data_IF_319895249603
#
_entry.id   IF_319895249603
#
_cell.length_a   1.000
_cell.length_b   1.000
_cell.length_c   1.000
_cell.angle_alpha   90.00
_cell.angle_beta   90.00
_cell.angle_gamma   90.00
#
_symmetry.space_group_name_H-M   'P 1'
#
loop_
_entity.id
_entity.type
_entity.pdbx_description
1 polymer ?
#
# COMPACT_ATOMS: atom_id res chain seq x y z
N UNK A 1 1.59 5.01 -49.69
CA UNK A 1 2.11 4.76 -48.75
C UNK A 1 1.85 3.77 -47.22
N UNK A 2 1.34 2.48 -47.82
CA UNK A 2 0.65 1.68 -47.00
C UNK A 2 2.02 0.75 -47.06
N UNK A 3 2.49 0.20 -46.22
CA UNK A 3 2.72 -1.04 -45.58
C UNK A 3 3.63 -1.06 -44.39
N UNK A 4 3.18 -1.75 -43.54
CA UNK A 4 3.60 -1.47 -42.06
C UNK A 4 3.15 -2.43 -40.68
N UNK A 5 1.81 -2.51 -40.88
CA UNK A 5 0.89 -2.84 -39.52
C UNK A 5 0.11 -4.17 -39.54
N UNK A 6 0.96 -5.44 -39.71
CA UNK A 6 -0.09 -6.60 -39.55
C UNK A 6 1.12 -7.40 -39.27
N UNK A 7 1.55 -8.07 -38.24
CA UNK A 7 2.67 -9.25 -37.37
C UNK A 7 2.90 -8.64 -36.17
N UNK A 8 2.38 -8.58 -35.02
CA UNK A 8 2.48 -9.53 -33.54
C UNK A 8 1.58 -9.57 -32.73
N UNK A 9 0.60 -10.03 -33.28
CA UNK A 9 -0.76 -10.19 -32.18
C UNK A 9 -0.66 -12.20 -32.11
N UNK A 10 -0.07 -12.40 -31.63
CA UNK A 10 -0.52 -14.13 -30.49
C UNK A 10 0.29 -14.30 -29.89
N UNK A 11 0.20 -13.88 -28.46
CA UNK A 11 0.80 -14.55 -27.47
C UNK A 11 0.29 -14.07 -26.09
N UNK A 12 -0.79 -14.23 -25.83
CA UNK A 12 -2.07 -14.08 -24.85
C UNK A 12 -2.28 -15.27 -24.20
N UNK A 13 -1.92 -16.54 -24.11
CA UNK A 13 -1.88 -17.44 -23.60
C UNK A 13 -1.66 -18.69 -22.76
N UNK A 14 -0.28 -18.34 -22.75
CA UNK A 14 0.91 -18.86 -22.10
C UNK A 14 1.71 -18.50 -20.61
N UNK A 15 0.86 -18.32 -20.05
CA UNK A 15 1.50 -17.81 -18.55
C UNK A 15 0.65 -18.50 -17.52
N UNK A 16 0.24 -20.02 -17.39
CA UNK A 16 -0.18 -20.63 -16.51
C UNK A 16 0.95 -21.91 -15.74
N UNK A 17 1.97 -21.41 -15.78
CA UNK A 17 2.93 -22.86 -15.67
C UNK A 17 4.05 -22.65 -14.38
N UNK A 18 3.89 -21.86 -13.33
CA UNK A 18 4.54 -22.08 -12.10
C UNK A 18 3.65 -21.19 -11.50
N UNK A 19 2.60 -21.99 -10.87
CA UNK A 19 2.18 -21.75 -9.00
C UNK A 19 2.55 -22.77 -8.67
N UNK A 20 3.49 -22.76 -7.68
CA UNK A 20 3.62 -23.90 -6.47
C UNK A 20 2.42 -24.44 -5.70
N UNK A 21 1.97 -25.14 -6.04
CA UNK A 21 0.55 -25.51 -5.06
C UNK A 21 1.13 -25.62 -3.42
N UNK A 22 0.87 -24.78 -2.35
CA UNK A 22 1.58 -24.54 -1.56
C UNK A 22 0.49 -25.78 -0.56
N UNK A 23 1.88 -26.60 0.13
CA UNK A 23 1.36 -28.21 0.90
C UNK A 23 1.03 -26.87 2.08
N UNK A 24 -0.56 -27.13 2.37
CA UNK A 24 -1.51 -27.08 3.77
C UNK A 24 -1.82 -27.92 4.01
N UNK A 25 -2.32 -28.86 3.07
CA UNK A 25 -2.94 -30.06 3.92
C UNK A 25 -2.33 -31.68 3.88
N UNK A 26 -1.36 -31.79 4.96
CA UNK A 26 -0.90 -32.86 5.13
C UNK A 26 -0.35 -33.14 6.74
N UNK A 27 -0.43 -33.64 7.72
CA UNK A 27 -1.27 -34.97 8.10
C UNK A 27 -0.84 -35.77 9.37
N UNK A 28 -1.86 -35.70 10.08
CA UNK A 28 -1.60 -36.18 11.35
C UNK A 28 -1.64 -37.84 11.07
N UNK A 29 -0.65 -38.75 11.19
CA UNK A 29 -0.95 -40.44 10.89
C UNK A 29 0.25 -41.04 12.08
N UNK A 30 -0.25 -41.67 12.84
CA UNK A 30 0.76 -42.41 13.38
C UNK A 30 0.56 -44.01 13.71
N UNK A 31 1.86 -44.77 13.93
CA UNK A 31 1.92 -45.92 14.05
C UNK A 31 2.05 -46.72 12.83
N UNK A 32 2.86 -48.39 13.57
CA UNK A 32 2.74 -49.89 13.31
C UNK A 32 3.84 -50.29 12.63
N UNK A 33 4.73 -51.10 13.23
CA UNK A 33 5.95 -51.48 12.48
C UNK A 33 5.46 -53.21 11.61
N UNK A 34 6.69 -53.44 11.10
CA UNK A 34 6.40 -54.18 10.13
C UNK A 34 7.81 -54.61 9.43
N UNK A 35 9.50 -55.06 9.99
CA UNK A 35 10.21 -55.13 9.23
C UNK A 35 10.28 -56.72 8.34
N UNK A 36 10.16 -56.56 7.01
CA UNK A 36 10.88 -57.41 6.27
C UNK A 36 11.48 -56.95 4.79
N UNK A 37 12.39 -58.11 4.36
CA UNK A 37 13.78 -58.07 4.11
C UNK A 37 13.60 -57.52 2.53
N UNK A 38 14.97 -56.70 2.69
CA UNK A 38 15.18 -55.98 1.40
C UNK A 38 15.67 -57.16 0.11
N UNK A 39 15.08 -56.92 -1.18
CA UNK A 39 15.74 -56.99 -2.43
C UNK A 39 16.81 -56.21 -3.25
N UNK A 40 17.65 -55.86 -3.44
CA UNK A 40 18.52 -55.33 -3.80
C UNK A 40 18.16 -55.19 -4.96
N UNK A 41 18.24 -53.80 -5.65
CA UNK A 41 17.98 -53.52 -6.78
C UNK A 41 19.47 -53.04 -7.50
N UNK A 42 19.82 -52.95 -8.99
CA UNK A 42 20.71 -52.74 -8.93
C UNK A 42 21.46 -51.66 -9.90
N UNK A 43 22.66 -51.18 -9.60
CA UNK A 43 23.43 -49.98 -9.68
C UNK A 43 22.97 -49.08 -10.87
N UNK A 44 23.28 -47.58 -10.86
CA UNK A 44 22.67 -47.12 -12.10
C UNK A 44 24.27 -46.64 -12.91
N UNK A 45 24.47 -46.74 -13.99
CA UNK A 45 25.84 -46.40 -14.53
C UNK A 45 26.32 -44.97 -14.43
N UNK A 46 27.52 -44.68 -14.84
CA UNK A 46 28.11 -43.40 -14.37
C UNK A 46 27.78 -42.07 -15.00
N UNK A 47 27.79 -41.02 -14.17
CA UNK A 47 27.40 -39.73 -14.70
C UNK A 47 28.29 -39.28 -15.46
N UNK A 48 28.85 -38.68 -16.62
CA UNK A 48 29.54 -37.74 -16.92
C UNK A 48 29.28 -36.49 -16.86
N UNK A 49 30.46 -35.67 -16.29
CA UNK A 49 30.57 -34.40 -16.01
C UNK A 49 30.91 -33.70 -16.73
N UNK A 50 29.74 -32.84 -18.15
CA UNK A 50 30.17 -32.01 -19.10
C UNK A 50 29.78 -30.18 -18.00
N UNK A 51 31.03 -29.71 -17.94
CA UNK A 51 31.27 -28.67 -17.43
C UNK A 51 30.27 -27.55 -18.09
N UNK A 52 29.07 -27.21 -17.51
CA UNK A 52 28.13 -26.25 -17.57
C UNK A 52 28.50 -25.16 -17.52
N UNK A 53 28.75 -23.99 -18.05
CA UNK A 53 28.67 -22.44 -18.00
C UNK A 53 27.72 -21.76 -17.77
N UNK A 54 27.47 -21.06 -16.75
CA UNK A 54 26.35 -20.11 -16.13
C UNK A 54 26.48 -18.92 -16.85
N UNK A 55 24.69 -18.92 -17.30
CA UNK A 55 24.87 -17.51 -18.13
C UNK A 55 24.47 -16.65 -17.22
N UNK A 56 24.94 -15.00 -17.12
CA UNK A 56 24.85 -14.25 -16.28
C UNK A 56 23.20 -13.88 -16.64
N UNK A 57 22.63 -13.47 -15.48
CA UNK A 57 21.18 -13.24 -15.34
C UNK A 57 21.15 -11.82 -16.03
N UNK A 58 20.09 -11.69 -17.36
CA UNK A 58 20.01 -10.27 -17.61
C UNK A 58 18.49 -10.09 -16.95
N UNK A 59 18.46 -8.46 -16.31
CA UNK A 59 17.36 -7.86 -15.92
C UNK A 59 15.84 -7.83 -16.59
N UNK A 60 15.08 -8.22 -15.82
CA UNK A 60 14.09 -8.76 -16.04
C UNK A 60 13.20 -7.26 -17.11
N UNK A 61 12.60 -7.19 -18.22
CA UNK A 61 11.57 -6.53 -18.72
C UNK A 61 10.85 -6.09 -18.08
N UNK A 62 9.94 -6.37 -17.21
CA UNK A 62 8.84 -5.63 -16.57
C UNK A 62 9.34 -4.66 -15.37
N UNK A 63 10.51 -5.12 -14.81
CA UNK A 63 11.02 -3.88 -13.80
C UNK A 63 11.54 -3.00 -14.70
N UNK A 64 11.86 -2.89 -16.08
CA UNK A 64 12.24 -1.77 -17.00
C UNK A 64 10.79 -1.25 -16.91
N UNK A 65 9.73 -1.89 -17.31
CA UNK A 65 8.42 -0.86 -17.83
C UNK A 65 7.79 -0.34 -16.74
N UNK A 66 8.03 -0.44 -15.56
CA UNK A 66 7.77 -0.43 -14.22
C UNK A 66 8.54 1.41 -13.85
N UNK A 67 9.64 0.62 -14.09
CA UNK A 67 10.88 1.60 -13.97
C UNK A 67 10.19 3.05 -15.01
N UNK A 68 10.12 3.14 -16.29
CA UNK A 68 9.86 3.79 -17.17
C UNK A 68 8.33 4.25 -16.85
N UNK A 69 7.34 3.81 -16.30
CA UNK A 69 6.32 4.70 -16.16
C UNK A 69 6.55 5.55 -14.67
N UNK A 70 7.55 5.31 -13.21
CA UNK A 70 7.57 5.28 -12.87
C UNK A 70 8.36 6.96 -13.46
N UNK A 71 9.21 6.74 -14.07
CA UNK A 71 10.24 8.20 -14.42
C UNK A 71 9.10 9.06 -14.94
N UNK A 72 8.65 8.30 -16.44
CA UNK A 72 7.65 9.32 -17.09
C UNK A 72 6.69 9.96 -16.45
N UNK A 73 6.15 9.53 -15.07
CA UNK A 73 5.19 10.19 -13.70
C UNK A 73 6.34 11.53 -13.54
N UNK A 74 7.11 11.24 -12.71
CA UNK A 74 8.64 12.05 -12.10
C UNK A 74 8.84 13.08 -13.64
N UNK A 75 8.87 12.75 -14.33
CA UNK A 75 8.91 13.82 -15.93
C UNK A 75 7.66 14.70 -16.05
N UNK A 76 6.37 14.65 -15.94
CA UNK A 76 5.66 15.19 -16.23
C UNK A 76 5.37 16.64 -15.03
N UNK A 77 5.34 15.85 -13.59
CA UNK A 77 5.40 16.57 -12.69
C UNK A 77 6.39 17.72 -12.42
N UNK A 78 7.94 17.07 -12.86
CA UNK A 78 8.92 18.33 -12.84
C UNK A 78 8.54 19.19 -14.68
N UNK A 79 7.89 19.05 -15.40
CA UNK A 79 7.60 19.78 -16.38
C UNK A 79 6.22 20.47 -15.83
N UNK A 80 5.18 20.26 -14.29
CA UNK A 80 4.37 20.47 -14.22
C UNK A 80 4.90 22.03 -13.13
N UNK A 81 6.04 22.33 -13.01
CA UNK A 81 6.74 22.87 -12.20
C UNK A 81 6.92 22.58 -10.71
N UNK A 82 6.91 21.77 -10.62
CA UNK A 82 7.76 20.55 -8.90
C UNK A 82 9.22 20.23 -9.51
N UNK A 83 9.79 20.82 -8.06
CA UNK A 83 11.36 20.09 -7.85
C UNK A 83 11.08 18.42 -7.85
N UNK A 84 12.15 18.00 -8.85
CA UNK A 84 12.34 16.65 -8.54
C UNK A 84 11.91 15.99 -7.67
N UNK A 85 12.38 16.80 -6.28
CA UNK A 85 12.34 15.94 -4.98
C UNK A 85 10.81 15.94 -4.49
N UNK A 86 10.14 17.69 -4.72
CA UNK A 86 8.57 17.01 -4.74
C UNK A 86 7.77 16.19 -5.68
N UNK A 87 8.49 15.82 -6.36
CA UNK A 87 8.16 14.63 -7.64
C UNK A 87 7.93 13.72 -7.19
N UNK A 88 9.04 13.28 -6.66
CA UNK A 88 9.06 11.57 -6.06
C UNK A 88 8.38 11.52 -4.80
N UNK A 89 8.11 12.82 -4.12
CA UNK A 89 7.08 12.89 -2.63
C UNK A 89 5.60 12.83 -3.76
N UNK A 90 5.25 13.48 -4.35
CA UNK A 90 3.90 13.57 -5.25
C UNK A 90 3.79 12.05 -6.01
N UNK A 91 4.80 11.21 -6.58
CA UNK A 91 4.13 9.86 -7.17
C UNK A 91 4.07 9.05 -6.07
N UNK A 92 4.72 9.28 -4.79
CA UNK A 92 4.21 8.07 -3.67
C UNK A 92 3.15 8.34 -3.01
N UNK A 93 2.27 9.60 -3.14
CA UNK A 93 1.47 9.74 -2.77
C UNK A 93 0.49 10.94 -3.81
N UNK A 94 0.25 9.74 -4.97
CA UNK A 94 -0.51 10.53 -6.24
C UNK A 94 -2.01 11.19 -5.76
N UNK A 95 -2.39 10.07 -5.32
CA UNK A 95 -4.14 10.23 -4.99
C UNK A 95 -4.35 11.65 -3.56
N UNK A 96 -3.34 11.67 -3.30
CA UNK A 96 -3.27 13.01 -1.83
C UNK A 96 -2.76 14.37 -2.42
N UNK A 97 -2.47 14.17 -3.50
CA UNK A 97 -1.27 15.43 -4.06
C UNK A 97 -2.18 15.98 -5.14
N UNK A 98 -3.05 15.84 -5.80
CA UNK A 98 -3.89 15.92 -6.86
C UNK A 98 -5.29 17.12 -6.32
N UNK A 99 -5.25 17.12 -4.65
CA UNK A 99 -6.77 17.15 -4.21
C UNK A 99 -6.67 17.97 -2.84
N UNK A 100 -5.41 17.70 -1.83
CA UNK A 100 -4.95 18.41 -0.52
C UNK A 100 -4.62 19.08 -0.64
N UNK A 101 -4.47 20.05 0.48
CA UNK A 101 -3.65 20.70 1.78
C UNK A 101 -2.57 20.09 2.23
N UNK A 102 -2.45 19.01 2.57
CA UNK A 102 -1.19 17.79 3.00
C UNK A 102 -0.37 17.81 2.29
N UNK A 103 -0.93 17.35 0.43
CA UNK A 103 -0.23 17.27 -0.59
C UNK A 103 0.88 18.26 -0.71
N UNK A 104 0.35 19.59 -0.67
CA UNK A 104 1.25 21.02 -0.59
C UNK A 104 2.06 20.87 -0.02
N UNK A 105 2.07 20.62 1.54
CA UNK A 105 2.58 20.90 2.85
C UNK A 105 3.57 19.79 2.74
N UNK A 106 3.46 18.54 2.41
CA UNK A 106 4.41 17.40 2.54
C UNK A 106 5.58 17.67 1.14
N UNK A 107 5.28 18.26 0.22
CA UNK A 107 6.21 18.79 -0.88
C UNK A 107 7.35 19.93 -0.11
N UNK A 108 6.52 20.92 0.30
CA UNK A 108 6.86 21.89 1.29
C UNK A 108 8.01 21.41 1.93
N UNK A 109 8.08 20.37 2.84
CA UNK A 109 8.47 19.85 3.89
C UNK A 109 9.97 19.13 2.83
N UNK A 110 9.64 18.38 1.84
CA UNK A 110 10.72 17.51 1.30
C UNK A 110 11.50 18.54 0.68
N UNK A 111 11.13 19.93 0.03
CA UNK A 111 12.13 20.47 -0.35
C UNK A 111 12.79 21.42 0.72
N UNK A 112 12.15 21.64 1.97
CA UNK A 112 13.01 22.39 2.80
C UNK A 112 14.15 20.99 3.76
N UNK A 113 13.90 19.97 3.52
CA UNK A 113 14.95 18.96 4.18
C UNK A 113 15.70 18.74 3.04
N UNK A 114 15.66 18.68 1.52
CA UNK A 114 16.82 18.63 0.08
C UNK A 114 17.61 20.35 0.62
N UNK A 115 16.60 21.17 1.15
CA UNK A 115 17.70 22.69 1.08
C UNK A 115 18.99 22.30 2.26
N UNK A 116 17.62 21.61 3.86
CA UNK A 116 18.64 21.78 4.53
C UNK A 116 19.60 20.91 4.73
N UNK A 117 20.11 19.26 3.72
CA UNK A 117 20.75 18.85 3.34
C UNK A 117 22.02 19.22 2.06
N UNK A 118 21.66 20.47 2.20
CA UNK A 118 22.65 21.47 0.97
C UNK A 118 22.03 20.97 -0.73
N UNK A 119 21.19 20.20 -0.85
CA UNK A 119 20.90 19.75 -2.39
C UNK A 119 20.45 21.21 -3.18
N UNK A 120 20.63 21.20 -4.10
CA UNK A 120 19.79 22.50 -4.83
C UNK A 120 18.33 22.26 -5.09
N UNK A 121 17.19 22.81 -4.78
CA UNK A 121 16.10 22.65 -5.59
C UNK A 121 16.04 23.14 -6.90
N UNK A 122 15.66 22.99 -7.95
CA UNK A 122 16.28 23.16 -9.01
C UNK A 122 14.59 23.09 -10.01
N UNK A 123 14.14 24.20 -10.73
CA UNK A 123 12.89 24.20 -11.35
C UNK A 123 13.06 24.35 -12.81
N UNK A 124 11.85 23.82 -13.37
CA UNK A 124 12.11 24.01 -14.79
C UNK A 124 12.52 25.75 -15.32
N UNK A 125 13.30 26.21 -16.19
CA UNK A 125 12.87 27.69 -16.59
C UNK A 125 14.03 28.31 -15.78
N UNK A 126 14.34 28.09 -14.54
CA UNK A 126 15.71 28.09 -13.92
C UNK A 126 16.82 28.48 -14.89
N UNK A 127 17.53 29.66 -13.83
CA UNK A 127 18.41 30.55 -14.73
C UNK A 127 19.60 29.59 -13.94
N UNK A 128 20.71 28.55 -14.12
CA UNK A 128 21.67 28.30 -13.99
C UNK A 128 23.24 28.36 -14.54
N UNK A 129 23.94 28.51 -13.69
CA UNK A 129 25.60 28.36 -14.14
C UNK A 129 25.77 26.91 -14.01
N UNK A 130 26.67 26.31 -14.90
CA UNK A 130 27.47 25.19 -15.17
C UNK A 130 28.60 25.24 -13.70
N UNK A 131 28.85 24.65 -12.93
CA UNK A 131 30.12 24.33 -12.52
C UNK A 131 30.58 22.78 -12.31
N UNK A 132 32.00 22.25 -12.07
CA UNK A 132 32.52 21.52 -12.02
C UNK A 132 32.44 20.32 -12.82
N UNK A 133 32.25 20.48 -14.41
CA UNK A 133 32.53 19.80 -15.22
C UNK A 133 33.68 19.46 -15.56
N UNK A 134 34.35 18.38 -15.59
CA UNK A 134 35.87 17.49 -15.94
C UNK A 134 36.01 17.55 -17.06
N UNK A 135 35.21 17.04 -18.13
CA UNK A 135 35.12 16.71 -18.95
C UNK A 135 35.28 17.61 -20.68
N UNK A 136 34.06 18.97 -20.00
CA UNK A 136 34.25 20.27 -20.81
C UNK A 136 34.34 21.07 -20.31
N UNK A 137 35.67 21.52 -19.31
CA UNK A 137 36.42 22.82 -18.67
C UNK A 137 35.94 23.93 -18.91
N UNK A 138 35.75 24.11 -20.42
CA UNK A 138 35.53 25.25 -20.93
C UNK A 138 33.92 25.67 -20.96
N UNK A 139 32.77 24.91 -20.47
CA UNK A 139 31.51 25.33 -20.19
C UNK A 139 31.68 25.29 -18.91
N UNK A 140 32.01 25.70 -18.06
CA UNK A 140 32.15 25.79 -16.28
C UNK A 140 32.20 27.51 -16.55
N UNK A 141 31.02 28.07 -15.90
CA UNK A 141 31.14 29.76 -15.60
C UNK A 141 30.05 29.91 -16.52
N UNK A 142 29.48 29.22 -17.53
CA UNK A 142 29.12 29.22 -18.48
C UNK A 142 27.59 29.20 -18.01
N UNK A 143 26.56 30.57 -18.15
CA UNK A 143 24.70 30.23 -17.70
C UNK A 143 24.05 29.49 -18.90
N UNK A 144 23.14 28.48 -18.59
CA UNK A 144 22.13 28.11 -19.10
C UNK A 144 20.09 28.62 -18.39
N UNK A 145 19.38 27.69 -19.20
CA UNK A 145 18.13 27.54 -18.97
C UNK A 145 18.19 26.40 -18.62
N UNK A 146 17.12 25.52 -17.54
CA UNK A 146 16.59 24.18 -17.53
C UNK A 146 15.48 24.20 -18.34
N UNK A 147 15.80 23.00 -19.22
CA UNK A 147 14.55 23.04 -20.18
C UNK A 147 13.42 21.69 -19.59
N UNK A 148 14.14 20.44 -19.26
CA UNK A 148 13.69 19.68 -18.89
C UNK A 148 14.30 18.65 -17.80
N UNK A 149 13.65 17.98 -16.83
CA UNK A 149 14.65 16.76 -16.18
C UNK A 149 14.44 15.02 -16.85
N UNK A 150 15.24 14.83 -17.04
CA UNK A 150 15.48 13.41 -17.46
C UNK A 150 15.40 12.24 -16.04
N UNK A 151 14.27 11.73 -15.76
CA UNK A 151 14.13 10.97 -14.49
C UNK A 151 14.85 9.93 -14.51
N UNK A 152 15.56 8.99 -15.86
CA UNK A 152 15.86 7.84 -16.47
C UNK A 152 17.41 8.20 -15.68
N UNK A 153 17.94 9.20 -15.91
CA UNK A 153 19.39 9.85 -16.11
C UNK A 153 20.02 10.54 -14.74
N UNK A 154 18.68 10.79 -14.35
CA UNK A 154 18.58 12.06 -12.86
C UNK A 154 19.93 13.56 -13.19
N UNK A 155 19.30 13.65 -14.83
CA UNK A 155 20.22 14.59 -14.91
C UNK A 155 18.91 15.92 -15.78
N UNK A 156 19.40 17.45 -15.52
CA UNK A 156 18.89 18.36 -16.05
C UNK A 156 19.23 18.72 -17.36
N UNK A 157 18.41 18.46 -18.55
CA UNK A 157 18.54 19.26 -19.98
C UNK A 157 18.96 20.66 -19.90
N UNK A 158 19.86 21.58 -19.91
CA UNK A 158 20.34 22.51 -19.77
C UNK A 158 20.54 23.30 -21.18
N UNK A 159 19.84 24.49 -21.58
CA UNK A 159 20.19 25.43 -22.78
C UNK A 159 20.95 26.55 -22.64
N UNK A 160 22.08 26.23 -23.37
CA UNK A 160 23.22 27.95 -23.14
C UNK A 160 22.46 28.61 -23.65
N UNK A 161 23.47 30.09 -23.30
CA UNK A 161 22.42 31.40 -24.35
C UNK A 161 23.23 30.99 -26.04
N UNK A 162 23.54 30.36 -26.43
CA UNK A 162 24.15 29.99 -27.11
C UNK A 162 23.36 29.07 -28.49
N UNK A 163 22.32 28.57 -27.59
CA UNK A 163 21.16 27.33 -27.82
C UNK A 163 22.68 26.28 -27.89
N UNK A 164 23.51 25.65 -26.93
CA UNK A 164 24.09 24.09 -27.20
C UNK A 164 22.75 23.79 -25.99
N UNK A 165 23.12 22.67 -25.66
CA UNK A 165 22.10 21.87 -24.73
C UNK A 165 23.37 20.78 -23.91
N UNK A 166 22.96 20.31 -22.56
CA UNK A 166 23.61 19.11 -22.20
C UNK A 166 22.68 19.18 -20.85
N UNK A 167 22.99 18.00 -20.81
CA UNK A 167 22.15 17.15 -20.03
C UNK A 167 23.57 17.09 -18.63
N UNK A 168 22.99 17.84 -17.52
CA UNK A 168 24.39 17.71 -16.64
C UNK A 168 23.34 17.66 -15.13
N UNK A 169 24.23 16.31 -14.49
CA UNK A 169 24.06 16.98 -12.96
C UNK A 169 23.76 17.68 -11.37
N UNK A 170 22.61 17.07 -10.99
CA UNK A 170 22.01 18.61 -9.80
C UNK A 170 22.82 19.18 -9.75
N UNK A 171 23.96 18.40 -9.16
CA UNK A 171 25.16 18.45 -7.81
C UNK A 171 26.36 20.04 -9.03
N UNK A 172 26.37 19.91 -9.81
CA UNK A 172 26.77 20.64 -10.89
C UNK A 172 26.73 21.70 -11.59
N UNK A 173 25.01 22.72 -10.85
CA UNK A 173 24.83 23.32 -11.37
C UNK A 173 24.34 24.66 -9.96
N UNK A 174 24.38 25.59 -10.60
CA UNK A 174 24.20 26.70 -9.36
C UNK A 174 23.16 27.33 -9.75
N UNK A 175 22.31 27.56 -8.87
CA UNK A 175 21.55 28.38 -8.96
C UNK A 175 21.55 29.95 -9.05
N UNK A 176 21.04 30.44 -10.29
CA UNK A 176 22.02 31.86 -10.72
C UNK A 176 20.30 32.87 -9.56
N UNK A 177 18.81 32.58 -10.69
CA UNK A 177 17.79 33.52 -10.35
C UNK A 177 17.02 32.26 -9.81
N UNK A 178 16.61 32.07 -8.39
CA UNK A 178 15.39 31.21 -8.33
C UNK A 178 14.61 31.93 -8.61
N UNK A 179 13.33 31.56 -9.57
CA UNK A 179 12.12 31.17 -9.74
C UNK A 179 11.37 30.83 -9.11
N UNK A 180 11.34 30.71 -7.71
CA UNK A 180 9.86 30.20 -7.10
C UNK A 180 8.83 31.36 -7.41
N UNK A 181 8.11 30.48 -7.83
CA UNK A 181 6.85 30.53 -7.63
C UNK A 181 6.65 30.43 -6.07
N UNK A 182 6.27 31.88 -5.36
CA UNK A 182 5.84 31.46 -4.36
C UNK A 182 4.41 30.51 -4.35
N UNK A 183 5.08 29.33 -3.24
CA UNK A 183 3.92 28.31 -2.75
C UNK A 183 3.01 29.60 -2.53
N UNK A 184 1.39 29.61 -2.84
CA UNK A 184 0.75 30.18 -1.88
C UNK A 184 1.06 29.84 -0.42
N UNK A 185 1.03 31.15 0.11
CA UNK A 185 1.18 31.44 1.92
C UNK A 185 -0.34 30.72 2.03
N UNK A 186 -0.34 29.90 2.96
CA UNK A 186 -1.58 29.61 3.58
C UNK A 186 -1.97 30.88 3.78
N UNK A 187 -3.37 31.37 3.67
CA UNK A 187 -4.13 32.45 3.58
C UNK A 187 -4.01 32.57 5.32
N UNK A 188 -3.04 33.99 5.98
CA UNK A 188 -2.99 34.59 6.91
C UNK A 188 -4.92 34.37 7.53
N UNK A 189 -5.07 33.08 7.97
CA UNK A 189 -6.44 33.30 8.91
C UNK A 189 -6.94 34.18 9.47
N UNK A 190 -7.93 34.87 9.13
CA UNK A 190 -9.06 35.98 9.38
C UNK A 190 -8.40 36.11 10.57
N UNK A 191 -7.96 37.55 10.78
CA UNK A 191 -7.76 38.08 12.17
C UNK A 191 -9.06 37.87 12.92
N UNK A 192 -8.81 37.00 14.23
CA UNK A 192 -10.12 36.70 15.17
C UNK A 192 -10.39 37.51 15.48
N UNK A 193 -11.96 37.96 14.88
CA UNK A 193 -12.86 39.07 15.70
C UNK A 193 -13.20 38.77 17.25
N UNK A 194 -12.32 38.96 18.01
CA UNK A 194 -13.04 39.45 19.48
C UNK A 194 -14.02 40.14 19.68
N UNK A 195 -14.92 39.68 19.22
CA UNK A 195 -16.59 39.41 20.00
C UNK A 195 -16.60 38.81 21.46
N UNK A 196 -16.49 40.18 22.55
CA UNK A 196 -16.91 39.62 23.59
C UNK A 196 -18.23 38.97 23.82
N UNK A 197 -18.16 37.81 25.12
CA UNK A 197 -19.26 37.69 25.76
C UNK A 197 -20.61 37.19 25.50
N UNK A 198 -20.99 35.98 25.24
CA UNK A 198 -22.06 35.22 25.66
C UNK A 198 -21.88 34.28 24.77
N UNK A 199 -22.36 33.10 26.05
CA UNK A 199 -22.75 31.50 25.82
C UNK A 199 -22.73 30.42 24.46
N UNK A 200 -22.46 29.37 24.44
CA UNK A 200 -22.21 28.32 23.81
C UNK A 200 -21.98 27.70 22.57
N UNK A 201 -21.67 26.32 22.72
CA UNK A 201 -21.17 25.37 21.30
C UNK A 201 -19.47 25.64 20.76
N UNK A 202 -18.87 24.75 20.91
CA UNK A 202 -17.59 24.85 20.62
C UNK A 202 -17.52 24.19 19.52
N UNK A 203 -16.67 25.07 18.40
CA UNK A 203 -16.25 24.25 17.51
C UNK A 203 -14.67 24.71 17.03
N UNK A 204 -13.65 23.91 17.20
CA UNK A 204 -12.09 23.89 17.52
C UNK A 204 -11.86 23.21 15.37
N UNK A 205 -11.61 24.26 15.13
CA UNK A 205 -10.62 24.04 13.62
C UNK A 205 -9.22 24.52 14.11
N UNK A 206 -8.10 23.15 13.79
CA UNK A 206 -6.88 23.05 14.37
C UNK A 206 -5.79 23.43 13.23
N UNK A 207 -5.21 24.01 13.11
CA UNK A 207 -4.28 24.45 11.92
C UNK A 207 -2.98 23.72 12.67
N UNK A 208 -2.06 22.74 11.27
CA UNK A 208 -1.05 21.81 11.67
C UNK A 208 0.11 23.07 12.12
N UNK A 209 0.67 22.87 13.36
CA UNK A 209 2.63 23.17 14.16
C UNK A 209 3.61 21.76 14.27
N UNK A 210 4.28 22.47 13.11
CA UNK A 210 5.64 21.72 13.96
C UNK A 210 6.16 21.66 14.90
N UNK A 211 6.41 21.50 16.00
CA UNK A 211 7.08 22.42 17.01
C UNK A 211 8.05 21.36 17.27
N UNK A 212 9.25 22.02 16.76
CA UNK A 212 10.87 21.31 17.06
C UNK A 212 10.66 22.01 18.89
N UNK A 213 11.14 21.08 20.00
CA UNK A 213 11.71 21.37 20.85
C UNK A 213 13.38 20.73 20.90
N UNK A 214 14.00 22.33 20.86
CA UNK A 214 15.69 22.02 20.73
C UNK A 214 15.93 21.11 22.21
N UNK A 215 17.47 20.23 21.59
CA UNK A 215 17.78 19.78 22.57
C UNK A 215 18.81 20.36 23.62
N UNK A 216 18.91 20.72 24.53
CA UNK A 216 19.76 21.59 25.91
C UNK A 216 21.27 21.04 25.35
N UNK A 217 21.91 21.46 24.98
CA UNK A 217 23.46 20.71 25.04
C UNK A 217 23.94 21.30 26.47
N UNK A 218 23.74 20.33 27.77
CA UNK A 218 24.59 20.17 28.70
C UNK A 218 25.97 18.86 28.68
N UNK A 219 26.87 18.64 28.60
CA UNK A 219 27.66 17.56 28.88
C UNK A 219 27.99 17.18 30.29
N UNK A 220 27.56 15.61 30.49
CA UNK A 220 28.09 14.77 30.95
C UNK A 220 27.95 13.07 30.54
N UNK A 221 28.51 12.30 29.86
CA UNK A 221 28.42 10.78 29.81
C UNK A 221 28.14 10.02 30.82
N UNK A 222 26.48 9.93 30.49
CA UNK A 222 26.58 9.01 31.39
C UNK A 222 25.65 7.97 30.75
N UNK A 223 25.98 6.75 29.80
CA UNK A 223 25.01 6.23 28.98
C UNK A 223 23.35 5.77 29.32
N UNK A 224 22.63 6.13 29.59
CA UNK A 224 21.25 6.49 29.67
C UNK A 224 21.03 6.23 28.34
N UNK A 225 20.37 4.94 27.56
CA UNK A 225 19.71 5.09 26.28
C UNK A 225 18.58 6.47 26.29
N UNK A 226 18.49 7.38 25.57
CA UNK A 226 17.51 8.12 25.48
C UNK A 226 16.72 7.36 24.39
N UNK A 227 15.36 7.29 25.00
CA UNK A 227 14.20 7.05 23.84
C UNK A 227 13.76 8.65 23.02
N UNK A 228 14.26 8.65 21.77
CA UNK A 228 13.15 9.45 20.99
C UNK A 228 11.89 9.92 20.90
N UNK A 229 11.33 10.64 21.05
CA UNK A 229 9.93 10.74 20.42
C UNK A 229 9.68 11.51 19.66
N UNK A 230 8.47 10.95 18.50
CA UNK A 230 8.27 11.83 17.61
C UNK A 230 6.84 12.32 17.67
N UNK A 231 5.86 13.14 17.84
CA UNK A 231 4.59 13.86 17.84
C UNK A 231 4.06 13.58 15.71
N UNK A 232 3.34 12.70 15.81
CA UNK A 232 2.54 12.55 14.73
C UNK A 232 1.22 13.03 14.47
N UNK A 233 0.66 14.15 13.83
CA UNK A 233 -0.91 14.77 13.86
C UNK A 233 -1.43 14.14 12.77
N UNK A 234 -2.40 13.28 13.02
CA UNK A 234 -3.27 12.61 11.62
C UNK A 234 -4.92 12.67 12.37
N UNK A 235 -5.13 13.23 11.42
CA UNK A 235 -7.13 13.35 11.51
C UNK A 235 -7.45 14.50 12.49
N UNK A 236 -6.14 15.28 13.27
CA UNK A 236 -6.19 16.16 14.14
C UNK A 236 -6.23 15.43 15.71
N UNK A 237 -5.63 14.10 15.55
CA UNK A 237 -5.00 13.09 16.73
C UNK A 237 -3.41 13.44 16.52
N UNK A 238 -2.99 13.83 17.60
CA UNK A 238 -1.86 13.86 18.29
C UNK A 238 -1.20 12.50 18.63
N UNK A 239 -0.52 11.56 17.59
CA UNK A 239 0.20 10.48 18.33
C UNK A 239 1.58 10.61 18.35
N UNK A 240 1.95 9.93 20.03
CA UNK A 240 3.23 9.84 20.33
C UNK A 240 4.52 8.68 19.68
N UNK A 241 5.23 8.78 18.99
CA UNK A 241 5.54 7.31 18.18
C UNK A 241 6.87 7.78 19.60
N UNK A 242 7.19 6.62 20.08
CA UNK A 242 8.46 6.16 20.20
C UNK A 242 9.47 5.35 20.23
N UNK A 243 10.71 5.92 19.95
CA UNK A 243 12.09 5.45 19.28
C UNK A 243 13.12 4.70 20.48
N UNK A 244 13.05 3.60 20.52
CA UNK A 244 14.94 3.37 21.72
C UNK A 244 15.72 2.72 21.20
N UNK A 245 16.98 2.44 21.08
CA UNK A 245 18.02 1.92 20.96
C UNK A 245 18.02 0.34 21.40
N UNK A 246 18.02 -0.89 19.96
CA UNK A 246 17.98 -1.85 20.16
C UNK A 246 16.31 -2.17 19.95
N UNK A 247 15.41 -1.65 19.09
CA UNK A 247 14.13 -2.06 18.67
C UNK A 247 14.61 -1.98 17.05
N UNK A 248 14.20 -2.74 16.18
CA UNK A 248 14.30 -2.65 14.62
C UNK A 248 13.24 -1.44 14.33
N UNK A 249 13.52 -1.26 13.24
CA UNK A 249 12.69 0.42 12.45
C UNK A 249 11.33 0.40 12.47
N UNK A 250 10.10 -0.58 13.00
CA UNK A 250 9.50 -1.21 13.22
C UNK A 250 8.41 -1.35 14.81
N UNK A 251 7.82 0.46 14.81
CA UNK A 251 7.07 0.43 15.51
C UNK A 251 6.00 -0.06 14.36
N UNK A 252 4.85 -1.16 14.79
CA UNK A 252 3.56 -1.23 14.48
C UNK A 252 2.85 0.21 13.91
N UNK A 253 2.41 0.71 14.79
CA UNK A 253 1.96 2.14 14.52
C UNK A 253 2.26 2.95 13.51
N UNK A 254 3.79 2.87 13.51
CA UNK A 254 4.08 3.94 12.47
C UNK A 254 3.92 3.27 11.10
N UNK A 255 3.77 2.45 10.62
CA UNK A 255 3.33 1.52 9.36
C UNK A 255 2.53 1.20 9.12
N UNK A 256 1.33 1.28 9.99
CA UNK A 256 -0.26 0.40 9.75
C UNK A 256 -1.06 1.89 10.68
N UNK A 257 -0.50 2.45 11.33
CA UNK A 257 -1.89 3.28 12.06
C UNK A 257 -1.18 4.84 12.17
N UNK A 258 -2.29 5.60 12.18
CA UNK A 258 -3.45 5.12 12.05
C UNK A 258 -3.80 5.28 10.85
N UNK A 259 -4.91 3.91 10.09
CA UNK A 259 -5.71 3.56 9.38
C UNK A 259 -6.51 4.72 8.80
N UNK A 260 -6.20 5.56 7.85
CA UNK A 260 -7.16 6.53 7.58
C UNK A 260 -8.20 6.60 8.45
N UNK A 261 -8.80 7.88 8.28
CA UNK A 261 -10.20 7.86 9.59
C UNK A 261 -11.58 7.96 7.72
N UNK A 262 -11.09 8.39 7.02
CA UNK A 262 -11.58 8.13 5.86
C UNK A 262 -12.12 6.73 5.52
N UNK A 263 -11.14 5.10 6.13
CA UNK A 263 -11.70 4.17 5.29
C UNK A 263 -11.67 3.90 6.84
N UNK A 264 -11.01 3.88 8.11
CA UNK A 264 -11.23 3.36 9.46
C UNK A 264 -13.17 3.46 9.66
N UNK A 265 -13.62 4.60 9.71
CA UNK A 265 -15.26 4.80 10.51
C UNK A 265 -16.25 3.95 9.63
N UNK A 266 -16.30 3.83 8.38
CA UNK A 266 -17.11 3.05 7.11
C UNK A 266 -16.66 1.77 7.85
N UNK A 267 -15.35 1.08 7.70
CA UNK A 267 -14.77 -0.32 7.51
C UNK A 267 -15.97 -0.58 9.57
N UNK A 268 -15.18 0.32 10.40
CA UNK A 268 -15.93 -0.42 11.64
C UNK A 268 -17.75 -0.02 12.13
N UNK A 269 -17.94 1.09 11.36
CA UNK A 269 -19.14 0.78 11.31
C UNK A 269 -20.17 -0.52 10.33
N UNK A 270 -19.41 -1.05 9.17
CA UNK A 270 -19.79 -2.39 8.80
C UNK A 270 -20.02 -3.34 9.60
N UNK A 271 -18.69 -3.50 10.44
CA UNK A 271 -18.35 -4.21 11.38
C UNK A 271 -18.87 -4.43 12.25
N UNK A 272 -19.74 -3.86 12.83
CA UNK A 272 -20.68 -3.27 14.05
C UNK A 272 -21.83 -3.43 14.04
N UNK A 273 -22.40 -3.61 12.03
CA UNK A 273 -23.68 -4.05 11.76
C UNK A 273 -23.37 -5.92 11.33
N UNK A 274 -22.18 -5.82 11.31
CA UNK A 274 -22.04 -7.70 11.18
C UNK A 274 -22.09 -8.49 12.07
N UNK A 275 -22.23 -7.61 13.55
CA UNK A 275 -22.25 -8.38 15.07
C UNK A 275 -23.49 -7.93 15.04
N UNK A 276 -24.18 -6.98 14.79
CA UNK A 276 -25.90 -6.61 15.17
C UNK A 276 -26.88 -7.35 14.52
N UNK A 277 -26.14 -8.13 13.24
CA UNK A 277 -26.88 -9.41 12.42
C UNK A 277 -26.63 -10.84 13.13
N UNK A 278 -26.02 -10.63 13.84
CA UNK A 278 -25.72 -12.01 14.60
C UNK A 278 -24.83 -12.74 13.37
N UNK A 279 -23.89 -11.86 12.42
CA UNK A 279 -23.05 -12.85 11.50
C UNK A 279 -21.85 -13.47 12.23
N UNK A 280 -21.51 -13.10 13.91
CA UNK A 280 -20.27 -14.24 14.39
C UNK A 280 -20.97 -15.44 14.70
N UNK A 281 -22.26 -15.94 15.21
CA UNK A 281 -22.50 -16.55 15.78
C UNK A 281 -22.41 -18.17 15.20
N UNK A 282 -22.23 -19.25 15.75
CA UNK A 282 -22.24 -20.84 14.91
C UNK A 282 -21.31 -20.73 14.04
N UNK A 283 -20.36 -20.04 13.87
CA UNK A 283 -19.44 -20.40 12.72
C UNK A 283 -18.69 -21.49 13.15
N UNK A 284 -18.14 -21.79 11.95
CA UNK A 284 -17.37 -23.53 11.79
C UNK A 284 -16.11 -23.39 13.06
N UNK A 285 -15.92 -24.33 13.52
CA UNK A 285 -14.49 -24.21 14.47
C UNK A 285 -13.86 -25.77 13.54
N UNK A 286 -12.33 -25.43 13.45
CA UNK A 286 -11.92 -27.02 13.32
C UNK A 286 -11.85 -27.81 14.88
N UNK A 287 -11.25 -29.01 14.70
CA UNK A 287 -11.08 -29.92 15.78
C UNK A 287 -10.10 -29.12 17.23
N UNK A 288 -9.10 -28.58 16.55
CA UNK A 288 -8.64 -27.69 17.42
C UNK A 288 -9.14 -25.99 17.81
N UNK A 289 -10.46 -25.85 17.67
CA UNK A 289 -10.88 -24.85 17.91
C UNK A 289 -10.30 -23.81 17.12
N UNK A 290 -10.16 -23.80 16.24
CA UNK A 290 -9.20 -22.58 15.44
C UNK A 290 -10.44 -22.13 14.06
N UNK A 291 -10.21 -20.80 14.37
CA UNK A 291 -11.37 -20.21 13.22
C UNK A 291 -10.66 -19.72 12.01
N UNK A 292 -11.22 -20.40 10.96
CA UNK A 292 -10.13 -20.08 9.79
C UNK A 292 -10.43 -18.98 9.60
N UNK A 293 -9.87 -17.39 8.84
CA UNK A 293 -10.35 -16.30 8.78
C UNK A 293 -9.67 -16.51 6.94
N UNK A 294 -10.77 -15.99 5.64
CA UNK A 294 -10.04 -15.70 4.29
C UNK A 294 -10.18 -14.44 4.49
N UNK A 295 -8.98 -13.36 4.01
CA UNK A 295 -9.34 -12.11 3.35
C UNK A 295 -8.76 -12.17 1.82
N UNK A 296 -9.23 -12.53 0.95
CA UNK A 296 -9.20 -12.45 -1.17
C UNK A 296 -9.17 -11.25 -0.96
N UNK A 297 -8.72 -10.97 -2.59
CA UNK A 297 -8.36 -10.25 -2.43
C UNK A 297 -8.25 -8.44 -2.39
N UNK A 298 -6.84 -9.40 -0.91
CA UNK A 298 -6.57 -7.98 0.16
C UNK A 298 -5.88 -6.91 -0.07
N UNK A 299 -5.45 -7.02 -1.56
CA UNK A 299 -4.71 -5.90 -2.14
C UNK A 299 -3.19 -5.18 -1.14
N UNK A 300 -3.15 -4.27 -0.58
CA UNK A 300 -2.44 -3.49 0.71
C UNK A 300 -2.62 -3.93 1.86
N UNK A 301 -4.24 -4.35 1.95
CA UNK A 301 -5.28 -4.20 3.20
C UNK A 301 -4.90 -3.26 4.18
N UNK A 302 -5.45 -2.11 3.85
CA UNK A 302 -5.01 -1.16 4.82
C UNK A 302 -6.20 -1.48 6.16
N UNK A 303 -7.38 -2.36 5.91
CA UNK A 303 -8.23 -2.19 6.95
C UNK A 303 -7.65 -3.00 8.03
N UNK A 304 -6.58 -3.88 7.65
CA UNK A 304 -6.33 -5.08 8.70
C UNK A 304 -6.05 -4.90 10.15
N UNK A 305 -5.56 -3.80 10.54
CA UNK A 305 -5.84 -3.27 11.86
C UNK A 305 -7.13 -3.49 12.48
N UNK A 306 -7.52 -2.87 12.02
CA UNK A 306 -9.60 -2.65 12.22
C UNK A 306 -10.18 -4.33 12.29
N UNK A 307 -9.25 -4.98 11.18
CA UNK A 307 -10.02 -6.42 11.36
C UNK A 307 -9.71 -7.51 12.32
N UNK A 308 -7.74 -7.03 12.63
CA UNK A 308 -7.40 -7.95 13.76
C UNK A 308 -8.15 -7.43 15.35
N UNK A 309 -8.07 -6.13 15.43
CA UNK A 309 -8.81 -5.86 16.74
C UNK A 309 -10.02 -6.34 17.00
N UNK A 310 -11.08 -6.14 15.90
CA UNK A 310 -12.00 -6.39 15.76
C UNK A 310 -12.23 -8.54 16.16
N UNK A 311 -11.51 -8.86 15.09
CA UNK A 311 -11.61 -10.28 15.63
C UNK A 311 -11.25 -10.94 16.55
N UNK A 312 -9.87 -10.18 17.48
CA UNK A 312 -9.62 -10.85 18.88
C UNK A 312 -10.61 -10.25 19.83
N UNK A 313 -11.16 -8.73 19.18
CA UNK A 313 -12.44 -8.74 20.77
C UNK A 313 -13.39 -9.50 20.41
N UNK A 314 -14.34 -10.13 19.15
CA UNK A 314 -15.29 -10.13 19.25
C UNK A 314 -15.32 -12.09 19.20
N UNK A 315 -14.20 -12.61 18.42
CA UNK A 315 -14.58 -13.56 18.02
C UNK A 315 -13.48 -14.73 19.35
N UNK A 316 -12.20 -14.19 19.66
CA UNK A 316 -11.52 -14.92 20.46
C UNK A 316 -12.02 -14.93 22.10
N UNK A 317 -13.07 -13.97 22.40
CA UNK A 317 -13.91 -14.82 23.64
C UNK A 317 -15.20 -15.36 23.20
N UNK A 318 -15.24 -16.50 22.23
CA UNK A 318 -16.48 -17.28 21.92
C UNK A 318 -16.41 -18.80 22.31
N UNK A 319 -17.25 -19.36 23.09
CA UNK A 319 -16.80 -20.71 23.26
C UNK A 319 -16.44 -21.07 22.27
N UNK A 320 -15.43 -21.99 22.52
CA UNK A 320 -14.62 -22.82 22.00
C UNK A 320 -13.61 -22.47 20.58
N UNK A 321 -13.57 -21.13 20.92
CA UNK A 321 -12.56 -20.23 19.86
C UNK A 321 -11.38 -20.43 20.60
N UNK A 322 -10.42 -20.86 19.77
CA UNK A 322 -9.03 -21.68 20.20
C UNK A 322 -7.84 -20.03 20.08
N UNK A 323 -8.45 -20.27 18.65
CA UNK A 323 -7.64 -19.54 17.90
C UNK A 323 -8.01 -18.82 16.80
N UNK A 324 -7.48 -17.68 16.05
CA UNK A 324 -7.60 -17.55 14.55
C UNK A 324 -6.42 -17.49 14.00
N UNK A 325 -6.84 -18.53 12.42
CA UNK A 325 -5.52 -18.56 11.53
C UNK A 325 -6.55 -17.78 10.03
N UNK A 326 -5.87 -16.10 10.05
CA UNK A 326 -5.91 -15.55 8.92
C UNK A 326 -5.35 -15.81 7.70
N UNK A 327 -6.07 -16.51 6.26
CA UNK A 327 -5.50 -16.24 5.57
C UNK A 327 -5.42 -15.10 3.95
N UNK A 328 -4.67 -14.35 4.30
CA UNK A 328 -5.09 -13.24 3.04
C UNK A 328 -4.40 -13.61 2.03
N UNK A 329 -5.12 -13.33 0.72
CA UNK A 329 -3.98 -13.78 -0.52
C UNK A 329 -4.84 -12.25 -1.78
N UNK A 330 -3.92 -12.43 -2.72
CA UNK A 330 -4.85 -11.41 -3.68
C UNK A 330 -3.90 -12.03 -5.11
N UNK A 331 -4.38 -11.73 -6.09
CA UNK A 331 -3.84 -12.19 -7.65
C UNK A 331 -2.29 -11.20 -8.14
N UNK A 332 -2.10 -10.32 -7.34
CA UNK A 332 -1.00 -9.63 -7.58
C UNK A 332 0.06 -10.09 -6.29
N UNK A 333 1.18 -10.16 -6.44
CA UNK A 333 2.58 -10.21 -4.62
C UNK A 333 2.66 -8.41 -4.12
N UNK A 334 1.78 -8.15 -3.58
CA UNK A 334 1.99 -7.07 -2.82
C UNK A 334 2.95 -6.36 -1.84
N UNK A 335 3.75 -7.54 -1.26
CA UNK A 335 5.04 -7.78 -0.83
C UNK A 335 6.06 -6.64 -1.27
N UNK A 336 6.28 -6.67 -3.43
CA UNK A 336 6.91 -6.08 -3.71
C UNK A 336 6.47 -4.91 -4.54
N UNK A 337 4.89 -4.79 -4.36
CA UNK A 337 4.17 -3.30 -4.83
C UNK A 337 4.15 -2.54 -3.40
N UNK A 338 4.57 -2.84 -2.29
CA UNK A 338 4.80 -1.75 -1.36
C UNK A 338 3.33 -2.47 -0.94
N UNK A 339 3.01 -3.19 -0.25
CA UNK A 339 1.77 -3.29 0.75
C UNK A 339 2.56 -3.98 1.85
N UNK A 340 3.38 -4.15 2.05
CA UNK A 340 4.00 -5.23 3.69
C UNK A 340 3.66 -6.04 4.12
N UNK A 341 3.40 -6.86 3.48
CA UNK A 341 2.97 -8.47 3.73
C UNK A 341 3.41 -8.82 4.90
N UNK A 342 5.20 -8.96 4.89
CA UNK A 342 5.68 -9.66 6.02
C UNK A 342 5.81 -8.55 7.36
N UNK A 343 5.58 -7.09 7.27
CA UNK A 343 5.54 -6.60 8.20
C UNK A 343 3.73 -6.55 9.23
N UNK A 344 3.00 -6.72 7.97
CA UNK A 344 1.32 -6.98 8.87
C UNK A 344 1.78 -8.76 9.36
N UNK A 345 2.44 -9.51 8.80
CA UNK A 345 2.52 -10.79 9.60
C UNK A 345 2.79 -10.81 10.97
N UNK A 346 4.44 -10.18 11.09
CA UNK A 346 4.81 -9.72 12.25
C UNK A 346 3.98 -8.65 13.61
N UNK A 347 3.09 -7.93 12.84
CA UNK A 347 2.49 -7.18 13.11
C UNK A 347 1.06 -7.86 14.17
N UNK A 348 0.70 -8.85 13.07
CA UNK A 348 -0.77 -9.42 13.85
C UNK A 348 -0.13 -10.24 15.05
N UNK A 349 1.17 -10.91 14.58
CA UNK A 349 1.60 -11.84 15.51
C UNK A 349 2.46 -11.56 16.98
N UNK A 350 2.50 -10.22 16.99
CA UNK A 350 3.09 -9.12 17.92
C UNK A 350 1.72 -9.31 18.83
N UNK A 351 1.12 -8.39 18.66
CA UNK A 351 -0.02 -7.71 19.07
C UNK A 351 -1.14 -9.04 19.45
N UNK A 352 -1.59 -10.03 18.78
CA UNK A 352 -2.34 -10.87 19.18
C UNK A 352 -2.19 -12.38 19.07
N UNK A 353 -1.87 -12.96 20.31
CA UNK A 353 -0.86 -14.11 20.71
C UNK A 353 -1.53 -15.06 19.93
N UNK A 354 -3.29 -15.16 19.94
CA UNK A 354 -3.66 -16.08 19.43
C UNK A 354 -4.12 -16.13 18.19
N UNK A 355 -3.96 -14.99 17.55
CA UNK A 355 -3.77 -14.97 16.09
C UNK A 355 -2.17 -14.87 15.29
N UNK A 356 -2.98 -15.87 14.12
CA UNK A 356 -1.85 -16.08 12.92
C UNK A 356 -2.40 -15.29 11.77
N UNK A 357 -1.18 -14.55 10.80
CA UNK A 357 -2.23 -14.02 9.65
C UNK A 357 -0.80 -14.53 8.49
N UNK A 358 -1.45 -14.95 7.18
CA UNK A 358 -0.53 -15.39 6.26
C UNK A 358 -1.08 -14.65 5.16
N UNK A 359 -0.27 -13.76 4.27
CA UNK A 359 -0.33 -13.75 3.21
C UNK A 359 -0.06 -14.25 1.94
N UNK A 360 -0.30 -14.63 0.71
CA UNK A 360 0.09 -15.31 -0.63
C UNK A 360 -0.61 -14.76 -1.65
N UNK A 361 0.41 -14.83 -2.84
CA UNK A 361 -0.26 -14.68 -3.86
C UNK A 361 -1.11 -16.10 -4.87
N UNK A 362 -2.22 -15.81 -5.02
CA UNK A 362 -3.16 -17.00 -5.51
C UNK A 362 -3.73 -16.29 -6.51
N UNK A 363 -3.71 -17.43 -7.43
CA UNK A 363 -5.03 -17.38 -8.87
C UNK A 363 -6.48 -17.62 -8.46
N UNK A 364 -6.90 -16.77 -7.82
CA UNK A 364 -8.44 -17.03 -6.85
C UNK A 364 -9.28 -17.06 -8.45
N UNK A 365 -9.00 -17.01 -9.85
CA UNK A 365 -9.61 -16.71 -11.18
C UNK A 365 -9.39 -18.46 -11.36
N UNK A 366 -8.36 -19.33 -11.24
CA UNK A 366 -8.30 -20.66 -11.81
C UNK A 366 -8.37 -21.45 -10.92
N UNK A 367 -7.95 -21.08 -9.21
CA UNK A 367 -7.94 -21.90 -7.75
C UNK A 367 -9.12 -21.36 -7.03
N UNK A 368 -9.97 -22.14 -6.72
CA UNK A 368 -10.53 -22.27 -5.68
C UNK A 368 -9.82 -21.75 -4.05
N UNK A 369 -10.63 -20.59 -3.57
CA UNK A 369 -9.61 -20.23 -2.21
C UNK A 369 -9.50 -21.44 -0.85
N UNK A 370 -9.15 -21.65 -0.75
CA UNK A 370 -8.77 -22.29 0.60
C UNK A 370 -10.07 -22.21 1.41
N UNK A 371 -10.72 -23.60 1.89
CA UNK A 371 -11.80 -23.29 2.51
C UNK A 371 -11.87 -22.76 4.35
N UNK A 372 -13.08 -21.75 4.75
CA UNK A 372 -13.17 -20.59 5.86
C UNK A 372 -13.90 -20.66 6.05
N UNK A 373 -14.18 -20.42 7.65
CA UNK A 373 -15.20 -20.38 8.38
C UNK A 373 -16.27 -18.76 8.32
N UNK A 374 -15.08 -17.96 8.21
CA UNK A 374 -15.27 -16.58 7.50
C UNK A 374 -14.39 -16.25 6.98
N UNK A 375 -14.98 -15.59 5.90
CA UNK A 375 -14.26 -14.52 4.85
C UNK A 375 -14.58 -13.35 4.98
N UNK A 376 -13.64 -12.11 4.28
CA UNK A 376 -14.04 -11.29 4.32
C UNK A 376 -13.61 -10.74 3.17
N UNK A 377 -14.42 -10.34 2.22
CA UNK A 377 -14.06 -9.93 0.54
C UNK A 377 -14.18 -8.70 0.25
N UNK A 378 -13.28 -7.96 0.59
CA UNK A 378 -13.51 -6.61 1.00
C UNK A 378 -13.16 -5.87 -0.35
N UNK A 379 -13.47 -5.03 -1.16
CA UNK A 379 -13.29 -4.04 -1.92
C UNK A 379 -12.87 -4.89 -3.49
N UNK A 380 -14.47 -5.61 -3.97
CA UNK A 380 -13.90 -6.42 -5.54
C UNK A 380 -14.38 -5.92 -6.39
N UNK A 381 -13.31 -5.21 -7.29
CA UNK A 381 -13.06 -4.35 -8.70
C UNK A 381 -14.36 -4.90 -9.79
N UNK A 382 -15.44 -5.62 -9.47
CA UNK A 382 -15.67 -6.62 -10.07
C UNK A 382 -16.23 -5.75 -11.48
N UNK A 383 -16.63 -4.70 -11.56
CA UNK A 383 -17.24 -3.94 -12.68
C UNK A 383 -16.51 -3.90 -13.37
N UNK A 384 -14.92 -3.99 -13.58
CA UNK A 384 -14.22 -3.92 -14.35
C UNK A 384 -13.66 -5.31 -14.73
N UNK A 385 -13.70 -6.14 -15.83
CA UNK A 385 -13.58 -7.29 -16.36
C UNK A 385 -14.35 -8.24 -15.91
N UNK A 386 -15.59 -7.82 -16.04
CA UNK A 386 -16.82 -9.06 -15.49
C UNK A 386 -16.41 -10.54 -15.00
N UNK A 387 -16.56 -10.82 -16.27
CA UNK A 387 -16.04 -12.73 -16.46
C UNK A 387 -14.57 -13.16 -15.91
N UNK A 388 -13.57 -12.32 -15.47
CA UNK A 388 -12.80 -12.61 -14.33
C UNK A 388 -13.16 -12.70 -12.92
N UNK A 389 -13.84 -11.57 -12.68
CA UNK A 389 -14.08 -11.15 -11.51
C UNK A 389 -15.46 -12.05 -11.09
N UNK A 390 -16.14 -12.40 -11.84
CA UNK A 390 -17.33 -13.68 -11.60
C UNK A 390 -16.77 -14.82 -10.95
N UNK A 391 -16.15 -15.17 -12.08
CA UNK A 391 -15.18 -16.14 -11.08
C UNK A 391 -14.45 -16.17 -10.15
N UNK A 392 -13.63 -15.03 -9.89
CA UNK A 392 -12.97 -14.98 -8.64
C UNK A 392 -14.27 -15.17 -7.71
N UNK A 393 -15.08 -14.09 -7.61
CA UNK A 393 -16.08 -14.23 -6.58
C UNK A 393 -16.91 -15.70 -6.66
N UNK A 394 -17.18 -16.28 -7.48
CA UNK A 394 -17.43 -17.88 -7.29
C UNK A 394 -16.34 -18.87 -6.77
N UNK A 395 -15.38 -18.69 -6.60
CA UNK A 395 -14.57 -19.54 -6.14
C UNK A 395 -14.18 -19.11 -4.27
N UNK A 396 -14.01 -17.62 -4.23
CA UNK A 396 -14.42 -17.00 -2.95
C UNK A 396 -15.68 -17.96 -2.22
N UNK A 397 -16.64 -17.44 -2.80
CA UNK A 397 -17.90 -17.62 -1.92
C UNK A 397 -17.89 -18.94 -1.65
N UNK A 398 -17.77 -19.90 -2.91
CA UNK A 398 -18.13 -21.34 -2.78
C UNK A 398 -17.06 -22.02 -2.09
N UNK A 399 -15.90 -21.59 -1.50
CA UNK A 399 -14.87 -21.94 -0.27
C UNK A 399 -15.26 -21.70 0.83
N UNK A 400 -15.96 -20.88 1.08
CA UNK A 400 -16.48 -20.46 2.47
C UNK A 400 -17.75 -21.45 3.30
N UNK A 401 -17.57 -21.60 3.97
CA UNK A 401 -17.95 -23.10 4.79
C UNK A 401 -19.02 -22.16 6.14
N UNK A 402 -19.05 -21.11 6.79
CA UNK A 402 -19.71 -20.38 7.53
C UNK A 402 -20.68 -19.20 6.80
N UNK A 403 -20.02 -18.10 6.84
CA UNK A 403 -20.24 -16.54 6.41
C UNK A 403 -19.10 -16.22 5.47
N UNK A 404 -19.65 -15.92 3.94
CA UNK A 404 -18.87 -14.75 3.43
C UNK A 404 -19.43 -13.69 3.79
N UNK A 405 -19.14 -11.99 3.77
CA UNK A 405 -19.23 -10.95 4.18
C UNK A 405 -18.27 -10.56 2.55
N UNK A 406 -19.56 -9.58 2.00
CA UNK A 406 -18.53 -8.90 0.82
C UNK A 406 -18.70 -7.16 1.19
N UNK A 407 -17.77 -6.27 0.98
CA UNK A 407 -17.95 -5.29 1.06
C UNK A 407 -17.83 -4.72 -0.19
N UNK A 408 -18.59 -3.67 -0.88
CA UNK A 408 -18.31 -3.20 -1.80
C UNK A 408 -18.58 -2.07 -1.78
N UNK A 409 -18.31 -1.03 -3.06
CA UNK A 409 -18.13 0.71 -2.99
C UNK A 409 -19.35 1.23 -3.46
N UNK A 410 -20.42 0.68 -4.63
CA UNK A 410 -20.98 1.19 -5.03
C UNK A 410 -22.14 0.76 -5.59
N UNK A 411 -23.10 0.32 -6.28
CA UNK A 411 -24.56 -0.04 -6.67
C UNK A 411 -24.23 -1.16 -7.69
N UNK A 412 -23.48 -0.73 -8.75
CA UNK A 412 -22.84 -1.83 -9.88
C UNK A 412 -22.38 -2.97 -9.51
N UNK A 413 -21.29 -2.67 -8.31
CA UNK A 413 -20.54 -4.09 -8.07
C UNK A 413 -21.37 -4.73 -6.90
N UNK A 414 -21.92 -4.17 -6.20
CA UNK A 414 -23.46 -4.84 -5.42
C UNK A 414 -23.74 -5.45 -6.04
N UNK A 415 -24.53 -5.25 -6.99
CA UNK A 415 -25.61 -6.15 -7.97
C UNK A 415 -24.93 -6.90 -8.59
N UNK A 416 -23.09 -7.25 -9.15
CA UNK A 416 -22.83 -8.13 -9.64
C UNK A 416 -22.00 -8.99 -8.75
N UNK A 417 -22.10 -8.94 -7.17
CA UNK A 417 -21.74 -9.69 -6.27
C UNK A 417 -23.14 -10.56 -6.23
N UNK A 418 -24.03 -9.91 -5.78
CA UNK A 418 -25.60 -10.53 -5.12
C UNK A 418 -26.13 -11.31 -6.81
N UNK A 419 -25.83 -10.86 -7.75
CA UNK A 419 -25.82 -11.83 -8.97
C UNK A 419 -25.72 -13.19 -9.11
N UNK A 420 -23.77 -13.14 -8.53
CA UNK A 420 -23.36 -14.24 -9.00
C UNK A 420 -23.82 -14.86 -7.08
N UNK A 421 -24.53 -14.65 -5.90
CA UNK A 421 -24.45 -15.20 -5.20
C UNK A 421 -25.84 -16.12 -5.38
N UNK A 422 -26.98 -15.47 -6.42
CA UNK A 422 -28.38 -16.01 -6.83
C UNK A 422 -27.97 -17.01 -7.73
N UNK A 423 -26.99 -16.56 -8.44
CA UNK A 423 -26.68 -18.14 -9.18
C UNK A 423 -26.11 -19.40 -8.59
N UNK A 424 -25.41 -19.05 -8.19
CA UNK A 424 -25.05 -19.96 -6.84
C UNK A 424 -26.03 -20.50 -5.93
N UNK A 425 -27.47 -20.24 -6.09
CA UNK A 425 -28.37 -20.77 -4.83
C UNK A 425 -27.84 -20.34 -3.69
N UNK A 426 -27.40 -19.02 -3.38
CA UNK A 426 -26.64 -18.35 -1.62
C UNK A 426 -28.18 -17.82 -1.37
N UNK A 427 -28.22 -18.01 -0.17
CA UNK A 427 -28.69 -16.74 0.58
C UNK A 427 -28.22 -15.66 0.92
N UNK A 428 -28.64 -14.70 0.81
CA UNK A 428 -28.24 -13.37 0.34
C UNK A 428 -28.54 -12.18 1.34
N UNK A 429 -28.12 -11.34 2.30
CA UNK A 429 -28.86 -10.33 2.86
C UNK A 429 -27.84 -9.27 2.82
N UNK A 430 -28.29 -8.22 1.65
CA UNK A 430 -27.84 -6.58 1.24
C UNK A 430 -27.77 -5.90 2.23
N UNK A 431 -27.02 -4.80 3.09
CA UNK A 431 -27.30 -3.87 3.62
C UNK A 431 -26.39 -3.03 3.21
N UNK A 432 -27.05 -1.76 3.46
CA UNK A 432 -26.00 -0.33 2.99
C UNK A 432 -25.31 0.20 4.23
N UNK A 433 -24.40 0.53 4.01
CA UNK A 433 -23.55 0.67 5.53
C UNK A 433 -24.36 2.03 5.95
N UNK A 434 -24.40 1.96 7.15
CA UNK A 434 -24.93 3.25 8.11
C UNK A 434 -24.02 4.00 8.50
N UNK A 435 -23.21 3.74 8.08
CA UNK A 435 -21.56 5.22 7.78
C UNK A 435 -22.55 6.38 6.78
N UNK A 436 -22.80 5.65 5.67
CA UNK A 436 -23.18 7.06 4.73
C UNK A 436 -25.07 7.19 4.62
N UNK A 437 -25.58 6.52 5.95
CA UNK A 437 -27.02 6.90 6.00
C UNK A 437 -26.77 8.89 6.40
N UNK A 438 -25.76 9.19 7.17
CA UNK A 438 -25.95 10.51 7.33
C UNK A 438 -25.00 11.35 6.32
N UNK A 439 -25.60 12.57 5.20
CA UNK A 439 -24.93 13.47 4.59
C UNK A 439 -23.44 13.80 5.27
N UNK A 440 -22.32 13.66 4.65
CA UNK A 440 -20.95 14.03 4.98
C UNK A 440 -20.91 15.42 4.66
N UNK A 441 -20.61 16.53 5.48
CA UNK A 441 -19.91 17.93 5.10
C UNK A 441 -18.85 17.93 3.75
N UNK A 442 -19.07 18.48 2.89
CA UNK A 442 -18.42 18.45 1.58
C UNK A 442 -18.81 17.31 0.36
N UNK A 443 -20.47 17.01 0.23
CA UNK A 443 -20.38 15.93 -0.87
C UNK A 443 -19.97 15.18 -1.41
N UNK A 444 -19.17 14.22 -0.36
CA UNK A 444 -18.12 13.38 -1.12
C UNK A 444 -19.25 12.18 -1.86
N UNK A 445 -19.20 11.22 -2.46
CA UNK A 445 -19.55 10.31 -2.87
C UNK A 445 -18.80 9.13 -2.34
N UNK A 446 -19.43 8.05 -1.61
CA UNK A 446 -19.01 7.13 -0.69
C UNK A 446 -18.32 6.32 -1.28
N UNK A 447 -16.86 6.97 -0.93
CA UNK A 447 -15.47 6.23 -1.57
C UNK A 447 -15.01 4.49 -0.84
N UNK A 448 -15.92 3.58 0.28
CA UNK A 448 -15.27 2.74 0.91
C UNK A 448 -16.50 2.12 1.39
N UNK A 449 -16.57 0.96 1.13
CA UNK A 449 -17.39 -0.06 1.56
C UNK A 449 -18.73 0.29 2.06
N UNK A 450 -19.34 0.88 0.79
CA UNK A 450 -20.63 1.39 0.76
C UNK A 450 -21.96 0.18 0.96
N UNK A 451 -21.58 -1.01 0.29
CA UNK A 451 -22.28 -2.15 1.11
C UNK A 451 -21.94 -3.04 1.69
N UNK A 452 -22.72 -3.81 2.37
CA UNK A 452 -22.22 -4.95 2.97
C UNK A 452 -23.24 -6.38 2.72
N UNK A 453 -22.92 -7.65 2.28
CA UNK A 453 -22.70 -8.15 1.78
C UNK A 453 -22.60 -9.45 2.41
N UNK A 454 -23.71 -9.63 3.03
CA UNK A 454 -23.52 -11.24 4.16
C UNK A 454 -24.15 -12.36 2.99
N UNK A 455 -23.07 -13.46 3.00
CA UNK A 455 -23.83 -15.14 2.03
C UNK A 455 -23.51 -15.83 3.11
N UNK A 456 -24.52 -17.03 2.92
CA UNK A 456 -24.81 -17.93 4.05
C UNK A 456 -25.04 -19.65 2.97
#
# INVERSE_FOLDING_TARGET
>A
MEHGVHKFFTGMEESFSKITRPTWLGGGGGAGGGSGPSRQAPMPPPVVHTKQTRPTPTPSGEDDATMRHHCAALERLVEMGLSPQAAKVAVRHLDSWLVSEDGRSEMAVAEAEATNVGEPILHVHDQVRLEGLVKNKGTNGMIGTLEAYGADSHRWKVRLTDDQVFWIKPKLLRPLKMQRMPLPLPDPSPPEHTTGEDEQAGSESGGAAVIFLGVDGGGHASSSGSNASTRLELDGQIHEIRYGPGQDFESPQDFFAPCRRALREPCETLLQVLEELGGLEGLPLDPTGTLFVALPFCGSSQELPILANFLSTRCLGKRGVAKISILASDVQDWSELGGYWRQKEKYVKRWYERMDLKFCQLDLQGIRHPASSLTFAFHPECTVHRDVWRRILYNVITASTGLCVVGTFNDEEMKVVVGVCQELGRRVQCQRNPYYAVPKPGGTTPPFLNYLILVR
#
